data_IF_805479153018
#
_entry.id   IF_805479153018
#
_cell.length_a   1.000
_cell.length_b   1.000
_cell.length_c   1.000
_cell.angle_alpha   90.00
_cell.angle_beta   90.00
_cell.angle_gamma   90.00
#
_symmetry.space_group_name_H-M   'P 1'
#
loop_
_entity.id
_entity.type
_entity.pdbx_description
1 polymer ?
#
# COMPACT_ATOMS: atom_id res chain seq x y z
N UNK A 1 -14.51 17.80 24.03
CA UNK A 1 -14.77 18.32 23.41
C UNK A 1 -13.38 19.50 23.26
N UNK A 2 -12.70 19.30 22.30
CA UNK A 2 -11.49 20.01 21.47
C UNK A 2 -11.53 21.17 21.64
N UNK A 3 -10.95 21.90 22.26
CA UNK A 3 -10.74 23.65 21.12
C UNK A 3 -10.36 23.87 19.99
N UNK A 4 -11.64 23.61 18.99
CA UNK A 4 -11.27 24.24 17.78
C UNK A 4 -10.29 25.63 17.50
N UNK A 5 -8.79 25.09 17.96
CA UNK A 5 -8.21 26.34 17.47
C UNK A 5 -8.52 26.61 15.93
N UNK A 6 -8.81 27.64 15.61
CA UNK A 6 -9.13 28.23 14.11
C UNK A 6 -7.51 28.72 14.07
N UNK A 7 -6.99 27.91 13.24
CA UNK A 7 -5.63 28.10 12.84
C UNK A 7 -5.97 29.07 11.29
N UNK A 8 -4.99 29.96 11.44
CA UNK A 8 -5.17 30.71 10.07
C UNK A 8 -4.79 29.67 8.74
N UNK A 9 -5.69 30.11 7.74
CA UNK A 9 -6.06 28.93 6.67
C UNK A 9 -4.55 29.47 6.52
N UNK A 10 -4.01 30.25 5.97
CA UNK A 10 -2.35 30.48 5.24
C UNK A 10 -1.19 29.50 6.22
N UNK A 11 -1.48 29.93 7.38
CA UNK A 11 -0.90 28.33 8.17
C UNK A 11 -1.02 27.28 8.08
N UNK A 12 -2.58 26.84 7.68
CA UNK A 12 -2.88 25.05 7.34
C UNK A 12 -1.94 24.94 6.14
N UNK A 13 -2.35 26.19 5.31
CA UNK A 13 -1.44 25.61 3.54
C UNK A 13 -0.03 25.54 3.72
N UNK A 14 0.51 25.99 4.37
CA UNK A 14 2.37 26.19 4.58
C UNK A 14 2.48 24.62 5.52
N UNK A 15 1.81 24.17 6.23
CA UNK A 15 1.98 23.00 7.25
C UNK A 15 1.87 22.09 6.19
N UNK A 16 0.83 22.27 5.39
CA UNK A 16 -0.07 20.99 4.40
C UNK A 16 1.49 20.80 3.10
N UNK A 17 2.14 21.94 2.77
CA UNK A 17 2.91 22.26 2.02
C UNK A 17 4.25 21.40 2.48
N UNK A 18 4.20 21.96 3.80
CA UNK A 18 5.96 21.22 4.30
C UNK A 18 5.72 19.58 4.32
N UNK A 19 4.44 19.03 4.95
CA UNK A 19 3.74 17.73 4.69
C UNK A 19 4.53 16.91 3.20
N UNK A 20 3.79 17.64 1.96
CA UNK A 20 4.09 17.05 0.74
C UNK A 20 5.82 17.47 -0.01
N UNK A 21 6.39 18.81 1.10
CA UNK A 21 7.30 18.64 0.18
C UNK A 21 8.35 17.31 1.31
N UNK A 22 8.36 17.29 2.09
CA UNK A 22 9.32 16.20 3.46
C UNK A 22 8.82 14.97 2.51
N UNK A 23 7.61 14.49 2.33
CA UNK A 23 7.13 13.03 1.66
C UNK A 23 7.71 13.56 0.01
N UNK A 24 7.97 13.97 -0.58
CA UNK A 24 8.97 14.26 -1.98
C UNK A 24 10.46 13.62 -1.62
N UNK A 25 10.75 14.37 -0.78
CA UNK A 25 12.25 14.56 -0.45
C UNK A 25 12.35 12.88 0.25
N UNK A 26 11.66 12.40 0.65
CA UNK A 26 12.18 11.19 1.52
C UNK A 26 12.28 10.25 0.49
N UNK A 27 11.02 10.06 -0.38
CA UNK A 27 10.58 9.25 -1.43
C UNK A 27 12.03 9.27 -2.90
N UNK A 28 12.21 10.87 -2.91
CA UNK A 28 13.43 10.91 -3.91
C UNK A 28 14.82 10.65 -3.52
N UNK A 29 14.89 10.45 -2.08
CA UNK A 29 16.13 9.60 -1.32
C UNK A 29 16.13 8.61 -1.04
N UNK A 30 14.70 7.62 -1.17
CA UNK A 30 14.70 6.20 -1.40
C UNK A 30 15.22 5.95 -2.58
N UNK A 31 14.70 6.58 -3.71
CA UNK A 31 14.86 6.08 -5.31
C UNK A 31 16.20 6.27 -5.32
N UNK A 32 16.96 6.90 -5.12
CA UNK A 32 18.32 8.01 -5.34
C UNK A 32 19.26 6.73 -4.91
N UNK A 33 19.12 6.26 -3.33
CA UNK A 33 19.94 5.47 -2.85
C UNK A 33 19.54 3.86 -2.51
N UNK A 34 18.80 3.36 -2.83
CA UNK A 34 18.22 2.18 -2.95
C UNK A 34 19.40 1.33 -4.59
N UNK A 35 19.71 0.31 -4.25
CA UNK A 35 19.92 -0.31 -5.05
C UNK A 35 19.38 -1.53 -5.61
N UNK A 36 18.30 -1.51 -5.27
CA UNK A 36 17.52 -3.21 -6.68
C UNK A 36 16.76 -2.41 -7.28
N UNK A 37 16.17 -2.69 -8.17
CA UNK A 37 16.00 -2.69 -9.37
C UNK A 37 14.32 -2.10 -9.55
N UNK A 38 13.86 -2.96 -8.37
CA UNK A 38 12.18 -2.80 -8.18
C UNK A 38 11.55 -1.84 -7.31
N UNK A 39 13.14 -1.18 -6.65
CA UNK A 39 12.65 0.22 -5.69
C UNK A 39 12.87 1.19 -6.26
N UNK A 40 14.53 1.42 -7.34
CA UNK A 40 15.09 2.34 -8.12
C UNK A 40 14.08 2.81 -9.03
N UNK A 41 13.62 1.52 -9.98
CA UNK A 41 13.10 1.90 -11.47
C UNK A 41 11.64 1.36 -11.14
N UNK A 42 11.29 0.66 -11.05
CA UNK A 42 9.94 0.28 -10.38
C UNK A 42 9.24 1.09 -9.72
N UNK A 43 9.80 1.94 -9.12
CA UNK A 43 9.30 2.99 -7.76
C UNK A 43 8.78 2.09 -6.63
N UNK A 44 8.29 1.03 -6.53
CA UNK A 44 7.39 0.50 -5.54
C UNK A 44 8.05 0.78 -4.12
N UNK A 45 8.04 1.54 -3.52
CA UNK A 45 8.40 1.99 -2.83
C UNK A 45 7.07 3.44 -1.84
N UNK A 46 7.09 4.11 -0.52
CA UNK A 46 6.44 4.92 -0.25
C UNK A 46 7.24 5.65 0.96
N UNK A 47 6.75 6.79 1.37
CA UNK A 47 7.02 7.55 2.70
C UNK A 47 5.36 7.93 3.00
N UNK A 48 5.18 7.88 4.63
CA UNK A 48 4.11 7.83 4.68
C UNK A 48 4.19 8.65 6.31
N UNK A 49 2.89 9.44 6.88
CA UNK A 49 3.13 10.40 7.77
C UNK A 49 1.82 9.64 8.93
N UNK A 50 1.89 9.47 9.95
CA UNK A 50 0.90 9.11 10.69
C UNK A 50 0.79 10.11 11.72
N UNK A 51 -0.40 10.38 12.38
CA UNK A 51 -0.89 11.19 13.82
C UNK A 51 -0.33 10.23 15.22
N UNK A 52 -0.38 10.55 15.97
CA UNK A 52 0.34 10.50 17.42
C UNK A 52 -0.77 8.73 17.55
N UNK A 53 -2.47 8.68 16.86
CA UNK A 53 -2.50 7.60 17.16
C UNK A 53 -2.68 6.41 15.74
N UNK A 54 -1.47 6.73 15.41
CA UNK A 54 -1.36 6.17 14.25
C UNK A 54 -2.59 6.51 12.90
N UNK A 55 -2.86 7.48 12.81
CA UNK A 55 -4.11 7.14 11.76
C UNK A 55 -3.30 8.20 10.78
N UNK A 56 -3.02 7.78 9.36
CA UNK A 56 -2.23 8.90 8.41
C UNK A 56 -2.98 10.01 8.07
N UNK A 57 -1.64 10.97 8.08
CA UNK A 57 -1.83 11.95 8.00
C UNK A 57 -1.64 12.73 6.10
N UNK A 58 -0.53 12.02 6.10
CA UNK A 58 -0.54 12.24 4.51
C UNK A 58 0.52 10.53 3.98
N UNK A 59 -0.46 10.07 2.67
CA UNK A 59 0.57 9.26 2.39
C UNK A 59 -0.64 7.97 1.49
N UNK A 60 -0.15 6.94 1.19
CA UNK A 60 -1.12 6.01 0.81
C UNK A 60 -0.79 4.53 1.63
N UNK A 61 -1.24 4.70 2.68
CA UNK A 61 -1.55 3.37 3.47
C UNK A 61 -2.74 2.18 3.02
N UNK A 62 -3.34 3.01 2.17
CA UNK A 62 -4.60 1.87 2.09
C UNK A 62 -5.63 1.92 3.30
N UNK A 63 -5.56 2.93 3.67
CA UNK A 63 -6.27 3.34 5.33
C UNK A 63 -5.96 1.83 6.11
N UNK A 64 -4.84 1.37 6.23
CA UNK A 64 -4.69 0.55 6.85
C UNK A 64 -3.73 0.57 7.80
N UNK A 65 -3.31 0.21 9.25
CA UNK A 65 -2.92 0.27 10.30
C UNK A 65 -2.04 0.31 10.61
N UNK A 66 -0.82 1.02 10.63
CA UNK A 66 0.90 0.62 10.04
C UNK A 66 1.39 0.19 11.94
N UNK A 67 0.76 0.82 12.61
CA UNK A 67 1.26 1.28 14.03
C UNK A 67 1.12 -0.15 15.44
N UNK A 68 -0.41 -0.34 15.10
CA UNK A 68 -1.08 -0.95 16.44
C UNK A 68 0.04 -2.69 16.35
N UNK A 69 0.23 -3.01 14.98
CA UNK A 69 1.25 -4.57 15.43
C UNK A 69 2.14 -4.20 16.51
N UNK A 70 3.02 -3.14 15.47
CA UNK A 70 4.32 -2.56 17.04
C UNK A 70 4.11 -1.98 18.19
N UNK A 71 2.87 -1.31 18.19
CA UNK A 71 1.73 -1.61 19.70
C UNK A 71 1.73 -2.67 20.70
N UNK A 72 1.05 -3.39 19.93
CA UNK A 72 0.84 -4.85 20.48
C UNK A 72 2.00 -4.86 21.40
N UNK A 73 3.34 -5.10 20.64
CA UNK A 73 4.80 -5.70 21.21
C UNK A 73 5.39 -4.68 22.04
N UNK A 74 5.61 -3.27 21.36
CA UNK A 74 6.08 -2.37 22.01
C UNK A 74 5.17 -0.99 22.32
N UNK A 75 4.40 -0.86 23.40
CA UNK A 75 3.61 0.10 23.89
C UNK A 75 4.06 1.52 23.79
N UNK A 76 3.60 2.41 23.14
CA UNK A 76 3.91 3.93 23.20
C UNK A 76 4.64 4.87 23.88
N UNK A 77 4.15 4.07 25.33
CA UNK A 77 4.86 4.62 26.48
C UNK A 77 6.62 4.14 26.65
N UNK A 78 6.78 2.96 26.02
CA UNK A 78 8.22 2.54 26.05
C UNK A 78 8.86 3.01 25.13
N UNK A 79 8.63 3.55 24.08
CA UNK A 79 9.20 4.25 23.23
C UNK A 79 10.17 5.00 23.48
N UNK A 80 11.08 5.47 22.93
CA UNK A 80 12.07 6.50 22.64
C UNK A 80 12.81 7.56 21.50
N UNK A 81 13.26 8.56 21.86
CA UNK A 81 13.97 9.18 20.58
C UNK A 81 14.89 8.24 20.19
N UNK A 82 15.33 8.39 18.74
CA UNK A 82 16.57 7.60 17.58
C UNK A 82 15.43 5.64 17.74
N UNK A 83 14.35 5.18 17.68
CA UNK A 83 13.64 4.55 18.20
C UNK A 83 13.81 4.02 16.38
N UNK A 84 13.86 2.69 15.91
CA UNK A 84 13.25 2.66 14.37
C UNK A 84 12.60 1.16 14.72
N UNK A 85 11.96 0.75 14.35
CA UNK A 85 11.28 -0.66 14.04
C UNK A 85 10.86 -0.95 12.78
N UNK A 86 10.94 -2.82 12.68
CA UNK A 86 11.33 -3.16 11.53
C UNK A 86 10.06 -4.35 11.39
N UNK A 87 9.71 -4.59 10.51
CA UNK A 87 8.39 -5.46 10.05
C UNK A 87 8.02 -6.13 8.87
N UNK A 88 7.82 -7.17 8.65
CA UNK A 88 6.60 -7.76 7.54
C UNK A 88 5.86 -8.69 7.29
N UNK A 89 5.50 -9.34 8.58
CA UNK A 89 4.65 -9.87 8.78
C UNK A 89 3.38 -9.55 8.36
N UNK A 90 2.43 -9.85 7.70
CA UNK A 90 1.54 -9.45 7.59
C UNK A 90 -0.17 -10.03 8.32
N UNK A 91 0.51 -11.15 8.81
CA UNK A 91 -1.03 -11.74 10.00
C UNK A 91 -0.61 -10.81 11.19
N UNK A 92 0.83 -10.63 11.78
CA UNK A 92 1.03 -9.73 12.65
C UNK A 92 0.33 -8.43 12.78
N UNK A 93 0.71 -7.93 11.14
CA UNK A 93 -0.07 -6.44 11.17
C UNK A 93 -1.35 -6.83 11.12
N UNK A 94 -2.32 -7.48 10.66
CA UNK A 94 -3.33 -7.48 10.76
C UNK A 94 -3.98 -7.09 8.94
N UNK A 95 -3.04 -7.64 8.18
CA UNK A 95 -2.97 -7.17 6.34
C UNK A 95 -2.90 -5.84 6.68
N UNK A 96 -2.27 -4.97 7.43
CA UNK A 96 -1.48 -3.72 6.93
C UNK A 96 -0.09 -4.03 6.48
N UNK A 97 0.85 -4.70 6.11
CA UNK A 97 1.49 -5.20 5.40
C UNK A 97 0.57 -6.49 4.85
N UNK A 98 0.60 -6.54 3.09
CA UNK A 98 -0.32 -7.35 2.29
C UNK A 98 0.58 -8.55 2.22
N UNK A 99 2.10 -8.87 1.89
CA UNK A 99 2.41 -10.33 1.77
C UNK A 99 3.85 -10.03 1.94
N UNK A 100 4.94 -10.87 2.47
CA UNK A 100 6.41 -10.75 2.84
C UNK A 100 7.33 -9.81 2.25
N UNK A 101 7.54 -9.53 0.84
CA UNK A 101 8.66 -8.64 0.68
C UNK A 101 7.57 -6.98 0.76
N UNK A 102 6.88 -6.74 1.33
CA UNK A 102 7.26 -5.57 1.43
C UNK A 102 7.79 -5.04 2.68
N UNK A 103 8.84 -4.88 2.96
CA UNK A 103 9.17 -4.66 4.14
C UNK A 103 8.95 -3.23 4.91
N UNK A 104 8.40 -2.77 5.86
CA UNK A 104 8.46 -1.82 6.85
C UNK A 104 9.09 -1.33 7.63
N UNK A 105 9.29 0.06 8.09
CA UNK A 105 9.82 0.68 9.08
C UNK A 105 9.50 1.78 9.40
N UNK A 106 9.25 1.48 10.88
CA UNK A 106 7.99 2.88 11.53
C UNK A 106 9.36 3.40 12.58
N UNK A 107 8.90 4.75 12.46
CA UNK A 107 9.84 5.96 13.81
C UNK A 107 8.64 6.28 14.46
N UNK A 108 9.30 6.57 15.84
CA UNK A 108 8.23 7.57 16.45
C UNK A 108 8.97 8.77 16.69
N UNK A 109 8.22 10.27 16.23
CA UNK A 109 8.52 11.44 16.14
C UNK A 109 8.08 11.99 17.45
N UNK A 110 9.69 12.01 17.76
CA UNK A 110 9.68 12.98 19.93
C UNK A 110 9.18 14.23 19.63
N UNK A 111 8.44 15.38 19.88
CA UNK A 111 8.53 16.73 20.13
C UNK A 111 8.07 17.05 21.95
N UNK A 112 9.07 17.90 22.29
CA UNK A 112 8.66 18.10 23.44
C UNK A 112 8.91 17.26 24.43
N UNK A 113 9.50 16.07 24.41
CA UNK A 113 8.79 14.81 25.11
C UNK A 113 8.42 13.89 25.16
N UNK A 114 7.16 14.26 24.15
CA UNK A 114 5.95 13.38 24.04
C UNK A 114 6.30 12.91 22.61
N UNK A 115 5.48 11.65 22.19
CA UNK A 115 5.93 11.27 20.23
C UNK A 115 4.71 12.04 20.37
N UNK A 116 4.51 12.80 18.98
CA UNK A 116 3.36 13.84 17.92
C UNK A 116 3.23 12.90 16.56
N UNK A 117 4.02 12.25 16.16
CA UNK A 117 3.75 11.72 14.94
C UNK A 117 4.30 10.42 15.16
N UNK A 118 4.34 9.81 13.63
CA UNK A 118 5.18 8.10 13.30
C UNK A 118 5.34 8.70 11.61
N UNK A 119 6.59 8.01 11.59
CA UNK A 119 7.18 8.06 10.20
C UNK A 119 6.94 6.79 9.91
N UNK A 120 6.71 6.03 8.89
CA UNK A 120 5.96 4.83 7.52
C UNK A 120 6.89 5.47 6.60
N UNK A 121 7.86 4.57 6.27
CA UNK A 121 8.45 4.02 5.37
C UNK A 121 8.34 2.46 4.57
N UNK A 122 8.16 2.22 3.38
CA UNK A 122 8.06 0.94 2.72
C UNK A 122 8.42 1.00 1.48
N UNK A 123 8.81 -0.45 0.80
CA UNK A 123 9.70 -0.96 -0.13
C UNK A 123 9.10 -2.19 -0.46
N UNK A 124 8.78 -2.78 -1.55
CA UNK A 124 9.04 -4.05 -1.94
C UNK A 124 10.51 -4.94 -2.05
N UNK A 125 10.83 -5.52 -1.68
CA UNK A 125 12.27 -5.73 -1.69
C UNK A 125 12.93 -7.18 -2.60
N UNK A 126 13.44 -7.12 -2.80
CA UNK A 126 13.98 -8.42 -4.15
C UNK A 126 13.40 -9.19 -4.10
N UNK A 127 14.19 -10.34 -2.66
CA UNK A 127 14.11 -11.00 -2.09
C UNK A 127 14.12 -11.37 -0.66
N UNK A 128 13.35 -12.12 0.06
CA UNK A 128 13.47 -12.51 1.36
C UNK A 128 13.49 -13.93 1.49
N UNK A 129 14.24 -14.61 0.77
CA UNK A 129 14.28 -16.09 0.52
C UNK A 129 12.99 -16.99 0.18
N UNK A 130 12.08 -17.71 1.12
CA UNK A 130 11.07 -18.76 0.60
C UNK A 130 11.36 -19.59 -0.22
N UNK A 131 10.14 -19.98 -0.95
CA UNK A 131 10.18 -21.41 -1.68
C UNK A 131 11.11 -20.94 -3.23
N UNK A 132 10.81 -19.90 -3.76
CA UNK A 132 11.31 -19.13 -4.76
C UNK A 132 12.05 -18.19 -4.74
N UNK A 133 12.64 -17.84 -5.84
CA UNK A 133 13.33 -16.44 -5.91
C UNK A 133 12.20 -15.33 -6.40
N UNK A 134 13.02 -14.30 -5.55
CA UNK A 134 11.84 -12.82 -5.50
C UNK A 134 10.40 -13.22 -4.91
N UNK A 135 11.07 -14.24 -3.66
CA UNK A 135 9.51 -14.36 -2.62
C UNK A 135 8.15 -14.67 -2.95
N UNK A 136 7.97 -14.81 -4.68
CA UNK A 136 7.05 -14.72 -4.55
C UNK A 136 6.45 -16.12 -5.75
N UNK A 137 5.42 -16.95 -5.17
CA UNK A 137 4.99 -18.58 -5.66
C UNK A 137 3.73 -18.46 -6.19
N UNK A 138 3.43 -18.26 -7.00
CA UNK A 138 1.89 -19.07 -7.75
C UNK A 138 1.75 -20.64 -7.17
N UNK A 139 2.47 -20.94 -6.68
CA UNK A 139 1.99 -21.93 -6.26
C UNK A 139 2.57 -22.63 -4.94
N UNK A 140 2.42 -21.51 -3.88
CA UNK A 140 2.70 -21.54 -2.81
C UNK A 140 1.71 -21.81 -1.73
N UNK A 141 1.47 -22.73 -1.22
CA UNK A 141 0.27 -22.88 -0.20
C UNK A 141 0.23 -22.64 1.26
N UNK A 142 1.22 -22.19 1.63
CA UNK A 142 1.69 -21.42 2.95
C UNK A 142 2.21 -20.60 3.17
N UNK A 143 2.12 -19.41 3.96
CA UNK A 143 2.90 -18.13 4.11
C UNK A 143 4.67 -18.41 4.67
N UNK A 144 5.09 -19.53 4.22
CA UNK A 144 6.47 -19.61 5.24
C UNK A 144 6.90 -20.11 3.71
N UNK A 145 6.52 -19.97 3.06
CA UNK A 145 6.83 -20.24 1.15
C UNK A 145 7.43 -19.04 0.60
N UNK A 146 6.69 -17.57 0.81
CA UNK A 146 6.70 -16.52 0.69
C UNK A 146 7.85 -15.83 1.07
N UNK A 147 8.58 -16.25 2.07
CA UNK A 147 10.00 -15.68 2.71
C UNK A 147 10.09 -15.45 4.28
N UNK A 148 10.95 -14.78 4.32
CA UNK A 148 11.48 -14.99 5.97
C UNK A 148 10.40 -13.40 6.63
N UNK A 149 9.80 -14.42 7.51
CA UNK A 149 8.77 -13.33 8.09
C UNK A 149 9.73 -12.19 9.44
N UNK A 150 9.08 -11.14 9.46
CA UNK A 150 9.99 -10.37 10.78
C UNK A 150 8.61 -9.78 11.08
N UNK A 151 8.65 -10.33 12.52
CA UNK A 151 7.78 -9.52 13.42
C UNK A 151 8.11 -8.07 13.64
N UNK A 152 7.72 -7.35 14.11
CA UNK A 152 7.62 -6.05 14.92
C UNK A 152 8.81 -6.12 15.68
N UNK A 153 9.54 -5.79 15.47
CA UNK A 153 11.31 -5.91 16.26
C UNK A 153 11.61 -4.63 16.04
N UNK A 154 12.55 -3.79 17.38
CA UNK A 154 13.10 -2.70 17.52
C UNK A 154 14.60 -3.33 16.93
N UNK A 155 14.60 -2.63 15.38
CA UNK A 155 15.77 -2.66 14.60
C UNK A 155 16.92 -1.41 15.22
N UNK A 156 16.86 -0.92 15.66
CA UNK A 156 17.79 0.88 16.41
C UNK A 156 16.63 0.73 17.61
N UNK A 157 17.56 0.75 18.37
CA UNK A 157 17.55 1.27 20.12
C UNK A 157 18.27 2.15 20.32
N UNK A 158 17.14 3.65 20.31
CA UNK A 158 17.81 4.86 20.63
C UNK A 158 19.32 5.26 19.96
N UNK A 159 19.31 4.62 18.69
CA UNK A 159 20.32 5.37 17.33
C UNK A 159 21.45 4.33 17.46
N UNK A 160 20.99 3.18 17.80
CA UNK A 160 22.29 1.91 17.92
C UNK A 160 21.46 0.93 17.52
N UNK A 161 22.14 0.26 16.35
CA UNK A 161 21.32 -1.09 15.57
C UNK A 161 21.84 -2.13 16.19
N UNK A 162 20.48 -3.26 16.17
CA UNK A 162 20.45 -4.48 16.65
C UNK A 162 21.13 -5.07 15.76
N UNK A 163 22.61 -4.99 15.28
CA UNK A 163 23.22 -5.70 14.43
C UNK A 163 23.14 -7.83 14.66
N UNK A 164 22.62 -7.93 15.23
CA UNK A 164 22.46 -9.69 15.75
C UNK A 164 21.30 -9.55 14.38
N UNK A 165 20.05 -9.21 14.88
CA UNK A 165 18.60 -8.91 14.06
C UNK A 165 18.89 -8.93 12.69
N UNK A 166 19.56 -7.75 12.50
CA UNK A 166 20.31 -7.41 11.19
C UNK A 166 20.63 -8.00 10.52
N UNK A 167 21.80 -8.70 10.85
CA UNK A 167 22.61 -10.12 9.73
C UNK A 167 21.73 -11.21 9.80
N UNK A 168 21.15 -11.66 10.89
CA UNK A 168 19.88 -13.02 10.10
C UNK A 168 18.89 -12.51 9.47
N UNK A 169 18.77 -10.89 9.65
CA UNK A 169 17.40 -10.96 8.33
C UNK A 169 18.44 -11.27 6.81
N UNK A 170 19.16 -10.36 6.59
CA UNK A 170 20.21 -10.44 5.72
C UNK A 170 20.62 -11.34 5.18
N UNK A 171 21.26 -12.41 6.05
CA UNK A 171 21.37 -14.12 5.73
C UNK A 171 20.37 -14.69 5.06
N UNK A 172 19.11 -14.52 5.28
CA UNK A 172 17.86 -15.03 4.81
C UNK A 172 17.40 -14.76 3.34
N UNK A 173 18.21 -13.41 2.47
CA UNK A 173 17.97 -13.25 0.98
C UNK A 173 18.84 -14.03 0.37
N UNK A 174 18.80 -14.33 -0.83
CA UNK A 174 19.82 -14.65 -2.03
C UNK A 174 20.69 -13.29 -2.32
N UNK A 175 20.03 -12.16 -2.15
CA UNK A 175 20.87 -11.50 -2.69
C UNK A 175 21.37 -10.08 -1.44
N UNK A 176 21.79 -10.79 -0.30
CA UNK A 176 22.07 -9.75 0.89
C UNK A 176 22.91 -8.54 1.04
N UNK A 177 23.35 -8.35 -0.24
CA UNK A 177 23.73 -7.05 -0.69
C UNK A 177 22.69 -5.93 -1.22
N UNK A 178 22.29 -6.33 -2.18
CA UNK A 178 20.87 -5.59 -2.45
C UNK A 178 19.62 -5.25 -1.02
N UNK A 179 19.80 -6.32 -0.56
CA UNK A 179 18.65 -6.25 0.44
C UNK A 179 19.43 -5.12 1.71
N UNK A 180 20.90 -5.15 2.07
CA UNK A 180 21.48 -4.01 3.31
C UNK A 180 21.38 -2.59 2.19
N UNK A 181 21.85 -2.71 1.25
CA UNK A 181 21.47 -1.29 0.28
C UNK A 181 20.23 -0.56 0.49
N UNK A 182 18.73 -1.35 0.05
CA UNK A 182 17.65 -0.95 0.26
C UNK A 182 17.00 -0.45 1.69
N UNK A 183 17.91 -1.73 3.39
CA UNK A 183 17.38 -1.47 3.91
C UNK A 183 18.29 0.17 4.65
N UNK A 184 19.18 -0.06 4.11
CA UNK A 184 19.87 1.44 4.34
C UNK A 184 19.43 2.79 3.64
N UNK A 185 18.66 2.54 2.87
CA UNK A 185 18.08 3.73 2.03
C UNK A 185 16.92 3.80 2.78
N UNK A 186 16.05 3.02 3.15
CA UNK A 186 14.48 3.14 3.95
C UNK A 186 14.83 3.73 5.40
N UNK A 187 16.18 3.22 5.93
CA UNK A 187 16.05 3.55 7.09
C UNK A 187 16.72 5.51 7.83
N UNK A 188 17.71 5.90 5.92
CA UNK A 188 17.48 7.20 6.21
C UNK A 188 16.67 7.88 5.24
N UNK A 189 15.68 7.51 4.88
CA UNK A 189 14.47 7.69 4.77
C UNK A 189 13.62 7.97 5.92
N UNK A 190 13.75 7.36 6.53
CA UNK A 190 12.96 7.37 8.08
C UNK A 190 13.63 8.29 8.85
N UNK A 191 15.10 8.27 9.26
CA UNK A 191 15.15 9.70 9.97
C UNK A 191 15.22 11.00 9.16
N UNK A 192 15.20 11.16 7.62
CA UNK A 192 15.09 12.15 6.73
C UNK A 192 13.54 12.92 7.40
N UNK A 193 12.32 11.72 7.30
CA UNK A 193 11.09 12.13 7.41
C UNK A 193 10.90 12.27 9.03
N UNK A 194 11.57 12.08 10.53
CA UNK A 194 11.57 12.62 11.22
C UNK A 194 12.24 13.74 11.66
N UNK A 195 13.12 14.10 11.07
CA UNK A 195 13.84 15.69 10.67
C UNK A 195 12.92 16.57 10.44
N UNK A 196 12.46 16.28 9.00
CA UNK A 196 11.67 17.42 8.38
C UNK A 196 10.21 17.52 8.97
N UNK A 197 9.83 16.16 9.78
CA UNK A 197 8.43 16.70 11.10
C UNK A 197 8.81 17.58 11.98
N UNK A 198 9.97 17.36 12.44
CA UNK A 198 10.69 18.26 14.01
C UNK A 198 10.79 19.24 12.99
N UNK A 199 11.39 19.80 12.40
CA UNK A 199 11.66 20.97 11.76
C UNK A 199 10.39 21.88 11.56
N UNK A 200 9.10 21.30 11.20
CA UNK A 200 7.65 21.26 10.77
C UNK A 200 7.00 22.17 12.67
N UNK A 201 7.11 21.26 13.31
CA UNK A 201 6.77 21.66 14.90
C UNK A 201 7.32 22.57 15.02
N UNK A 202 9.02 22.63 14.91
CA UNK A 202 9.95 23.82 15.39
C UNK A 202 9.44 24.79 14.79
N UNK A 203 9.12 25.03 13.92
CA UNK A 203 8.25 26.18 12.88
C UNK A 203 7.22 26.77 13.30
N UNK A 204 6.10 25.74 13.50
CA UNK A 204 4.62 26.39 13.67
C UNK A 204 4.37 26.04 15.27
N UNK A 205 5.19 25.41 15.84
CA UNK A 205 5.36 25.36 17.19
C UNK A 205 3.76 23.92 17.44
N UNK A 206 3.99 23.59 18.36
CA UNK A 206 3.20 21.96 18.55
C UNK A 206 1.83 21.86 17.84
N UNK A 207 0.98 23.50 19.18
CA UNK A 207 -0.35 22.82 19.13
C UNK A 207 -0.60 23.60 17.35
N UNK A 208 -0.08 24.42 16.73
CA UNK A 208 -0.18 25.36 16.03
C UNK A 208 -0.40 23.70 15.04
N UNK A 209 0.78 22.95 14.57
CA UNK A 209 0.94 21.97 13.68
C UNK A 209 -0.37 20.93 13.77
N UNK A 210 -0.32 20.37 15.42
CA UNK A 210 -1.12 19.27 15.75
C UNK A 210 -3.13 19.80 14.87
N UNK A 211 -3.22 20.84 15.24
CA UNK A 211 -4.74 21.38 14.94
C UNK A 211 -4.71 21.71 13.56
N UNK A 212 -3.67 22.19 12.72
CA UNK A 212 -3.58 22.18 11.42
C UNK A 212 -3.83 20.38 11.11
N UNK A 213 -3.27 19.45 11.37
CA UNK A 213 -3.36 18.27 10.67
C UNK A 213 -4.64 17.94 11.15
N UNK A 214 -5.40 18.07 12.15
CA UNK A 214 -6.75 17.20 12.52
C UNK A 214 -7.65 17.59 11.97
N UNK A 215 -7.36 19.16 11.32
CA UNK A 215 -8.28 19.69 10.59
C UNK A 215 -8.29 19.49 9.39
N UNK A 216 -7.50 18.91 8.71
CA UNK A 216 -7.02 18.36 6.86
C UNK A 216 -7.35 17.37 7.47
N UNK A 217 -8.08 16.43 8.24
CA UNK A 217 -8.04 14.81 8.37
C UNK A 217 -9.91 15.50 8.38
N UNK A 218 -10.44 16.37 9.20
CA UNK A 218 -11.73 16.43 9.50
C UNK A 218 -12.11 16.99 7.93
N UNK A 219 -11.47 18.22 7.31
CA UNK A 219 -11.74 18.34 5.85
C UNK A 219 -12.13 17.59 4.54
N UNK A 220 -10.98 16.37 4.68
CA UNK A 220 -11.19 15.38 4.29
C UNK A 220 -12.06 14.00 4.29
N UNK A 221 -12.19 14.17 5.75
CA UNK A 221 -13.72 13.03 5.91
C UNK A 221 -15.01 13.77 5.39
N UNK A 222 -15.22 14.73 5.85
CA UNK A 222 -16.41 16.04 5.71
C UNK A 222 -16.75 15.34 3.98
N UNK A 223 -15.70 15.91 3.42
CA UNK A 223 -15.76 15.99 1.24
C UNK A 223 -15.86 14.58 1.31
N UNK A 224 -15.07 13.63 1.48
CA UNK A 224 -15.88 12.15 0.91
C UNK A 224 -17.40 11.80 1.33
N UNK A 225 -17.42 12.00 3.29
CA UNK A 225 -18.60 11.81 3.09
C UNK A 225 -20.08 12.31 2.51
N UNK A 226 -19.65 13.34 2.50
CA UNK A 226 -20.61 14.24 1.72
C UNK A 226 -20.63 13.58 0.11
N UNK A 227 -19.63 13.27 -0.67
CA UNK A 227 -19.52 12.97 -1.50
C UNK A 227 -19.81 11.46 -1.64
N UNK A 228 -19.85 10.72 -0.79
CA UNK A 228 -20.37 8.91 -0.73
C UNK A 228 -21.68 9.29 -0.43
N UNK A 229 -22.13 10.02 0.32
CA UNK A 229 -23.79 10.07 0.60
C UNK A 229 -24.51 11.14 -0.93
N UNK A 230 -23.80 11.87 -1.53
CA UNK A 230 -24.34 12.28 -2.63
C UNK A 230 -24.45 11.48 -3.95
N UNK A 231 -23.77 10.27 -3.75
CA UNK A 231 -23.49 9.85 -5.36
C UNK A 231 -23.64 8.55 -5.17
N UNK A 232 -23.62 7.65 -3.64
CA UNK A 232 -24.63 6.59 -3.75
C UNK A 232 -25.61 6.55 -3.38
N UNK A 233 -26.97 5.78 -4.03
CA UNK A 233 -28.36 5.98 -3.84
C UNK A 233 -28.30 5.00 -2.81
N UNK A 234 -30.05 5.48 -2.23
CA UNK A 234 -30.54 4.19 -0.94
C UNK A 234 -30.66 3.20 -1.97
N UNK A 235 -30.32 1.99 -0.91
CA UNK A 235 -30.65 0.71 -1.55
C UNK A 235 -29.19 -0.26 -1.19
N UNK A 236 -29.42 -1.45 -2.07
CA UNK A 236 -28.66 -2.65 -1.91
C UNK A 236 -27.98 -2.96 -3.60
N UNK A 237 -26.53 -3.02 -3.68
CA UNK A 237 -26.17 -2.93 -4.85
C UNK A 237 -25.01 -4.65 -4.92
N UNK A 238 -24.75 -5.09 -5.36
CA UNK A 238 -23.95 -6.62 -5.19
C UNK A 238 -23.04 -6.90 -6.91
N UNK A 239 -21.97 -7.42 -6.67
CA UNK A 239 -21.12 -7.36 -7.70
C UNK A 239 -19.98 -8.75 -7.41
N UNK A 240 -20.29 -10.18 -8.25
CA UNK A 240 -19.89 -10.99 -7.40
C UNK A 240 -18.62 -11.16 -9.06
N UNK A 241 -17.80 -11.16 -8.67
CA UNK A 241 -15.80 -11.68 -9.66
C UNK A 241 -15.12 -12.44 -9.26
N UNK A 242 -14.46 -12.88 -10.37
CA UNK A 242 -13.82 -14.45 -10.18
C UNK A 242 -11.80 -14.38 -10.53
N UNK A 243 -11.55 -14.90 -9.90
CA UNK A 243 -10.30 -15.64 -10.02
C UNK A 243 -10.07 -16.92 -10.98
N UNK A 244 -9.58 -17.27 -11.65
CA UNK A 244 -9.63 -18.35 -12.62
C UNK A 244 -9.05 -19.66 -11.72
N UNK A 245 -8.23 -19.34 -11.19
CA UNK A 245 -7.26 -20.33 -10.74
C UNK A 245 -6.37 -19.54 -9.30
N UNK A 246 -5.71 -20.36 -8.32
CA UNK A 246 -4.62 -20.20 -7.71
C UNK A 246 -3.43 -20.54 -7.69
N UNK A 247 -3.07 -21.10 -8.95
CA UNK A 247 -1.66 -21.54 -9.00
C UNK A 247 -1.33 -22.92 -8.68
N UNK A 248 -2.19 -23.54 -8.07
CA UNK A 248 -1.81 -25.08 -7.26
C UNK A 248 -3.33 -26.29 -8.04
N UNK A 249 -4.19 -25.40 -8.02
CA UNK A 249 -5.52 -25.99 -8.48
C UNK A 249 -6.33 -25.34 -9.95
N UNK A 250 -7.29 -25.89 -10.53
CA UNK A 250 -7.82 -25.13 -11.45
C UNK A 250 -9.42 -25.07 -10.98
N UNK A 251 -9.24 -24.65 -9.63
CA UNK A 251 -10.82 -24.57 -8.65
C UNK A 251 -10.58 -22.90 -9.34
N UNK A 252 -11.89 -22.36 -8.93
CA UNK A 252 -12.31 -20.91 -9.75
C UNK A 252 -12.72 -20.33 -8.21
N UNK A 253 -12.06 -19.30 -7.91
CA UNK A 253 -12.71 -18.52 -6.65
C UNK A 253 -13.30 -17.08 -6.61
N UNK A 254 -14.17 -17.30 -6.45
CA UNK A 254 -14.94 -15.77 -6.03
C UNK A 254 -15.07 -14.87 -5.02
N UNK A 255 -15.40 -13.30 -5.23
CA UNK A 255 -15.42 -12.58 -4.06
C UNK A 255 -17.04 -12.03 -4.52
N UNK A 256 -17.31 -11.97 -3.20
CA UNK A 256 -19.06 -11.18 -3.79
C UNK A 256 -18.59 -9.75 -2.66
N UNK A 257 -19.22 -9.21 -3.34
CA UNK A 257 -19.25 -7.37 -2.65
C UNK A 257 -20.35 -6.73 -2.53
N UNK A 258 -21.19 -6.55 -1.55
CA UNK A 258 -22.62 -5.89 -1.39
C UNK A 258 -22.45 -4.51 -0.86
N UNK A 259 -22.97 -3.51 -1.74
CA UNK A 259 -22.79 -1.89 -0.96
C UNK A 259 -24.18 -1.83 -0.28
N UNK A 260 -24.47 -1.28 0.79
CA UNK A 260 -25.88 -0.70 0.95
C UNK A 260 -25.86 0.15 1.66
N UNK A 261 -27.09 1.30 1.25
CA UNK A 261 -27.32 2.45 2.05
C UNK A 261 -28.24 2.59 2.37
N UNK A 262 -28.66 2.73 3.55
CA UNK A 262 -29.72 2.91 4.48
C UNK A 262 -29.81 4.56 4.92
N UNK A 263 -30.43 5.25 4.86
CA UNK A 263 -30.48 6.63 5.13
C UNK A 263 -28.79 7.49 4.86
N UNK A 264 -28.07 7.77 6.04
CA UNK A 264 -26.86 7.93 6.48
C UNK A 264 -25.65 7.07 6.75
N UNK A 265 -26.07 5.54 6.78
CA UNK A 265 -25.63 4.43 7.03
C UNK A 265 -24.81 4.24 5.87
N UNK A 266 -23.89 3.60 5.18
CA UNK A 266 -23.43 3.05 3.98
C UNK A 266 -22.38 1.61 4.50
N UNK A 267 -22.76 0.66 4.47
CA UNK A 267 -21.93 -0.55 4.58
C UNK A 267 -21.77 -1.43 3.27
N UNK A 268 -20.44 -2.10 3.61
CA UNK A 268 -19.69 -2.74 2.59
C UNK A 268 -19.34 -4.22 3.10
N UNK A 269 -20.31 -5.16 2.84
CA UNK A 269 -20.05 -6.72 2.96
C UNK A 269 -19.83 -7.69 2.07
N UNK A 270 -18.63 -8.47 2.18
CA UNK A 270 -17.90 -9.53 1.79
C UNK A 270 -18.08 -10.98 2.34
N UNK A 271 -18.78 -11.12 3.20
CA UNK A 271 -18.89 -12.34 3.71
C UNK A 271 -19.58 -13.23 2.95
N UNK A 272 -19.97 -13.51 1.93
CA UNK A 272 -20.08 -14.11 0.87
C UNK A 272 -19.32 -14.74 -0.17
N UNK A 273 -17.74 -14.41 -0.16
CA UNK A 273 -17.11 -14.71 -0.45
C UNK A 273 -16.50 -16.07 -0.51
N UNK A 274 -16.18 -16.83 -1.60
CA UNK A 274 -15.43 -18.08 -1.28
C UNK A 274 -14.37 -18.00 0.29
N UNK A 275 -14.40 -19.62 0.39
CA UNK A 275 -13.44 -20.25 1.25
C UNK A 275 -11.67 -19.55 0.85
N UNK A 276 -10.91 -19.40 1.40
CA UNK A 276 -9.66 -18.70 1.43
C UNK A 276 -9.07 -20.30 0.17
N UNK A 277 -8.14 -19.59 -0.77
CA UNK A 277 -7.83 -20.31 -1.67
C UNK A 277 -6.72 -21.45 -1.06
N UNK A 278 -6.17 -22.20 -1.45
CA UNK A 278 -5.55 -23.47 -1.19
C UNK A 278 -3.97 -23.00 -1.73
N UNK A 279 -4.02 -22.05 -3.13
CA UNK A 279 -2.68 -21.26 -3.44
C UNK A 279 -2.70 -19.76 -2.84
N UNK A 280 -1.63 -18.86 -3.49
CA UNK A 280 -1.00 -17.73 -2.83
C UNK A 280 -1.74 -16.61 -3.38
N UNK A 281 -2.89 -16.76 -3.83
CA UNK A 281 -3.83 -15.79 -3.86
C UNK A 281 -4.76 -14.72 -2.79
N UNK A 282 -4.66 -15.18 -1.47
CA UNK A 282 -5.60 -14.83 -0.50
C UNK A 282 -4.96 -13.63 -0.20
N UNK A 283 -5.92 -12.54 -0.09
CA UNK A 283 -5.71 -11.17 0.49
C UNK A 283 -6.20 -10.81 2.44
N UNK A 284 -5.26 -10.37 2.97
CA UNK A 284 -5.59 -10.54 4.36
C UNK A 284 -6.10 -8.67 4.08
N UNK A 285 -7.40 -8.59 3.55
CA UNK A 285 -8.06 -7.13 3.95
C UNK A 285 -8.65 -6.96 5.07
N UNK A 286 -7.70 -5.31 5.42
CA UNK A 286 -8.24 -4.89 6.63
C UNK A 286 -9.82 -4.19 6.21
N UNK A 287 -10.72 -3.49 7.11
CA UNK A 287 -11.96 -3.00 7.15
C UNK A 287 -11.41 -1.62 6.88
N UNK A 288 -9.93 -1.09 7.05
CA UNK A 288 -9.50 0.48 6.74
C UNK A 288 -9.58 -0.10 5.10
N UNK A 289 -8.47 -1.15 4.67
CA UNK A 289 -8.34 -0.99 3.60
C UNK A 289 -9.22 -0.77 2.37
N UNK A 290 -10.72 -1.57 2.40
CA UNK A 290 -11.74 -1.62 2.02
C UNK A 290 -12.18 -0.29 1.97
N UNK A 291 -12.37 0.01 2.47
CA UNK A 291 -12.84 1.79 3.27
C UNK A 291 -12.41 2.56 2.24
N UNK A 292 -10.42 2.66 1.90
CA UNK A 292 -9.92 3.61 1.59
C UNK A 292 -10.35 3.87 -0.16
N UNK A 293 -10.97 2.08 -0.52
CA UNK A 293 -10.48 2.00 -1.95
C UNK A 293 -12.19 3.22 -2.38
N UNK A 294 -13.17 3.18 -1.91
CA UNK A 294 -14.21 3.92 -1.65
C UNK A 294 -14.01 5.62 -1.68
N UNK A 295 -12.93 5.56 -0.85
CA UNK A 295 -12.88 7.01 -0.02
C UNK A 295 -11.86 7.50 -1.20
N UNK A 296 -10.59 6.61 -1.67
CA UNK A 296 -10.14 6.92 -2.87
C UNK A 296 -10.39 7.48 -4.17
N UNK A 297 -11.46 6.79 -4.27
CA UNK A 297 -12.37 7.30 -5.57
C UNK A 297 -13.20 8.64 -5.16
N UNK A 298 -13.61 8.80 -4.19
CA UNK A 298 -14.61 10.47 -3.62
C UNK A 298 -13.62 11.27 -3.52
N UNK A 299 -12.33 11.45 -3.38
CA UNK A 299 -11.01 12.62 -2.99
C UNK A 299 -11.08 12.98 -4.04
N UNK A 300 -11.30 12.56 -5.86
CA UNK A 300 -10.67 13.10 -7.00
C UNK A 300 -11.70 13.89 -7.18
N UNK A 301 -12.54 14.26 -6.14
CA UNK A 301 -13.45 15.47 -6.54
C UNK A 301 -13.07 16.35 -5.92
N UNK A 302 -11.94 16.81 -4.84
CA UNK A 302 -11.20 17.85 -4.24
C UNK A 302 -9.86 16.77 -3.95
N UNK A 303 -9.26 17.39 -5.19
CA UNK A 303 -7.90 16.87 -4.57
C UNK A 303 -7.01 17.83 -4.41
N UNK A 304 -7.59 18.90 -3.95
CA UNK A 304 -6.79 20.07 -2.95
C UNK A 304 -6.28 19.65 -1.69
N UNK A 305 -6.74 18.97 -0.88
CA UNK A 305 -7.15 18.05 0.28
C UNK A 305 -5.59 17.24 -0.08
N UNK A 306 -5.67 16.54 1.17
CA UNK A 306 -4.69 15.54 1.27
C UNK A 306 -4.90 14.48 1.37
N UNK A 307 -4.35 12.97 0.65
CA UNK A 307 -4.87 11.55 1.10
C UNK A 307 -4.88 11.61 2.65
N UNK A 308 -5.87 11.81 3.30
CA UNK A 308 -5.19 10.89 4.86
C UNK A 308 -6.50 9.89 5.74
N UNK A 309 -6.35 9.40 6.57
CA UNK A 309 -7.21 8.75 7.43
C UNK A 309 -8.74 9.20 6.87
N UNK A 310 -9.03 10.13 6.78
CA UNK A 310 -10.57 11.06 6.46
C UNK A 310 -11.06 10.49 5.35
N UNK A 311 -10.41 9.23 4.20
CA UNK A 311 -10.39 8.57 3.26
C UNK A 311 -11.98 7.51 3.62
N UNK A 312 -11.47 6.62 5.12
CA UNK A 312 -12.32 6.18 5.88
C UNK A 312 -13.53 6.19 5.88
N UNK A 313 -13.74 7.75 6.13
CA UNK A 313 -15.54 8.21 5.93
C UNK A 313 -16.50 8.08 4.54
N UNK A 314 -15.97 6.88 3.88
CA UNK A 314 -17.18 6.50 2.72
C UNK A 314 -17.61 5.57 3.24
N UNK A 315 -17.23 4.49 3.97
CA UNK A 315 -17.84 3.49 4.73
C UNK A 315 -18.25 3.45 5.87
N UNK A 316 -19.41 3.21 6.88
CA UNK A 316 -19.53 2.89 8.05
C UNK A 316 -18.89 2.00 8.78
N UNK A 317 -19.34 1.06 8.02
CA UNK A 317 -19.20 -0.62 8.14
C UNK A 317 -19.06 -1.41 7.14
N UNK A 318 -17.59 -2.42 7.32
CA UNK A 318 -17.38 -3.47 6.92
C UNK A 318 -17.39 -5.10 7.47
N UNK A 319 -18.16 -6.16 6.33
CA UNK A 319 -17.90 -6.96 6.97
C UNK A 319 -17.11 -7.67 6.20
N UNK A 320 -16.55 -8.55 6.95
CA UNK A 320 -15.65 -9.80 6.18
C UNK A 320 -15.67 -10.93 7.49
N UNK A 321 -15.33 -12.00 6.22
CA UNK A 321 -15.76 -13.41 6.79
C UNK A 321 -14.27 -14.22 7.30
N UNK A 322 -14.06 -14.41 8.61
CA UNK A 322 -12.70 -15.49 9.04
C UNK A 322 -12.69 -16.77 7.95
N UNK A 323 -11.79 -17.01 7.41
CA UNK A 323 -10.96 -18.32 6.47
C UNK A 323 -11.81 -17.78 5.22
N UNK A 324 -12.47 -16.53 4.76
CA UNK A 324 -12.85 -16.39 3.38
C UNK A 324 -10.78 -15.93 2.51
N UNK A 325 -11.38 -15.67 1.02
CA UNK A 325 -10.29 -15.50 0.31
C UNK A 325 -9.56 -13.97 0.44
N UNK A 326 -10.79 -13.24 1.46
CA UNK A 326 -10.27 -11.73 1.76
C UNK A 326 -10.05 -11.60 3.81
N UNK A 327 -10.27 -12.85 4.12
CA UNK A 327 -9.68 -13.21 5.53
C UNK A 327 -9.14 -14.40 5.69
N UNK A 328 -8.31 -14.74 4.79
CA UNK A 328 -7.71 -16.08 5.16
C UNK A 328 -7.30 -16.23 6.88
N UNK A 329 -7.11 -18.11 6.92
CA UNK A 329 -6.58 -17.91 8.28
C UNK A 329 -5.22 -18.63 8.12
N UNK A 330 -4.38 -18.42 8.98
CA UNK A 330 -3.03 -18.61 9.03
C UNK A 330 -2.83 -20.02 9.32
N UNK A 331 -1.92 -20.70 8.11
CA UNK A 331 -0.81 -19.79 7.68
C UNK A 331 -1.30 -19.62 6.10
N UNK A 332 -2.10 -19.65 5.52
CA UNK A 332 -2.49 -19.37 4.25
C UNK A 332 -1.20 -18.22 3.59
N UNK A 333 -0.75 -19.07 2.30
CA UNK A 333 -0.12 -17.90 1.63
C UNK A 333 -0.79 -17.18 0.81
N UNK A 334 0.00 -15.67 0.55
CA UNK A 334 -0.31 -14.37 0.39
C UNK A 334 0.75 -14.22 -0.41
N UNK A 335 1.28 -14.63 -1.38
CA UNK A 335 2.72 -13.89 -2.38
C UNK A 335 1.91 -13.33 -3.40
N UNK A 336 0.82 -13.90 -3.82
CA UNK A 336 0.22 -13.48 -5.32
C UNK A 336 -1.16 -12.19 -5.05
N UNK A 337 -1.24 -12.29 -3.27
CA UNK A 337 -2.46 -11.54 -3.28
C UNK A 337 -2.88 -10.16 -3.98
N UNK A 338 -1.99 -9.82 -4.68
CA UNK A 338 -2.39 -8.44 -5.77
C UNK A 338 -3.27 -8.61 -6.63
N UNK A 339 -3.53 -10.03 -7.30
CA UNK A 339 -4.02 -10.50 -8.04
C UNK A 339 -5.58 -10.17 -7.63
N UNK A 340 -5.98 -10.72 -6.18
CA UNK A 340 -6.90 -10.21 -5.97
C UNK A 340 -7.35 -8.81 -5.27
N UNK A 341 -6.80 -7.91 -4.71
CA UNK A 341 -7.28 -7.16 -4.02
C UNK A 341 -7.25 -6.03 -5.08
N UNK A 342 -6.57 -6.15 -6.71
CA UNK A 342 -6.32 -5.17 -7.87
C UNK A 342 -7.64 -5.54 -8.14
N UNK A 343 -8.14 -6.57 -8.43
CA UNK A 343 -9.53 -6.91 -8.90
C UNK A 343 -10.52 -6.57 -8.10
N UNK A 344 -10.61 -6.66 -6.75
CA UNK A 344 -11.15 -5.98 -6.02
C UNK A 344 -11.37 -4.63 -5.98
N UNK A 345 -10.65 -4.01 -6.64
CA UNK A 345 -10.85 -2.34 -6.42
C UNK A 345 -11.93 -1.98 -7.52
N UNK A 346 -10.85 -3.03 -8.72
CA UNK A 346 -12.12 -3.20 -9.76
C UNK A 346 -13.92 -3.32 -9.59
N UNK A 347 -13.87 -4.24 -8.51
CA UNK A 347 -15.09 -4.53 -8.48
C UNK A 347 -15.92 -3.32 -7.36
N UNK A 348 -14.87 -2.58 -6.84
CA UNK A 348 -15.73 -1.49 -6.19
C UNK A 348 -15.82 -0.45 -6.99
N UNK A 349 -15.84 -0.29 -8.46
CA UNK A 349 -16.06 0.47 -9.28
C UNK A 349 -16.94 0.17 -9.87
N UNK A 350 -17.27 -1.41 -10.29
CA UNK A 350 -18.73 -2.21 -10.61
C UNK A 350 -19.44 -1.69 -9.45
N UNK A 351 -19.55 -1.79 -8.71
CA UNK A 351 -20.48 -1.47 -7.53
C UNK A 351 -20.71 -0.21 -7.39
N UNK A 352 -20.00 0.83 -7.90
CA UNK A 352 -20.25 2.03 -7.75
C UNK A 352 -21.30 2.28 -9.33
N UNK A 353 -20.49 1.67 -10.24
CA UNK A 353 -21.30 2.03 -11.68
C UNK A 353 -22.95 1.18 -11.71
N UNK A 354 -22.94 0.14 -10.65
CA UNK A 354 -24.27 -0.27 -10.67
C UNK A 354 -25.11 0.42 -9.77
N UNK A 355 -24.90 0.84 -8.62
CA UNK A 355 -25.47 1.96 -8.39
C UNK A 355 -25.86 3.45 -8.96
N UNK A 356 -25.17 3.97 -9.67
CA UNK A 356 -25.09 5.38 -9.95
C UNK A 356 -25.54 5.44 -11.99
N UNK A 357 -25.94 4.00 -12.25
CA UNK A 357 -26.05 4.07 -13.42
C UNK A 357 -24.87 4.04 -14.91
N UNK A 358 -23.82 3.41 -14.82
CA UNK A 358 -22.70 3.61 -15.09
C UNK A 358 -21.92 4.91 -15.15
N UNK A 359 -22.01 5.71 -14.35
CA UNK A 359 -21.37 7.43 -14.10
C UNK A 359 -20.13 6.86 -14.01
N UNK A 360 -19.50 5.78 -13.76
CA UNK A 360 -18.28 5.83 -12.65
C UNK A 360 -17.12 5.09 -13.85
N UNK A 361 -15.92 4.84 -13.29
CA UNK A 361 -14.40 4.86 -14.71
C UNK A 361 -14.48 3.12 -14.39
N UNK A 362 -14.57 2.70 -15.83
CA UNK A 362 -15.13 1.23 -15.81
C UNK A 362 -13.59 0.30 -14.96
N UNK A 363 -13.64 -0.76 -14.90
CA UNK A 363 -12.75 -1.91 -14.33
C UNK A 363 -11.42 -1.42 -14.69
N UNK A 364 -10.10 -1.69 -14.60
CA UNK A 364 -8.85 -1.92 -14.99
C UNK A 364 -8.90 -3.60 -14.86
N UNK A 365 -7.19 -3.73 -15.50
CA UNK A 365 -6.85 -4.86 -15.93
C UNK A 365 -5.79 -5.34 -14.67
N UNK A 366 -5.59 -6.61 -13.91
CA UNK A 366 -4.49 -6.69 -13.14
C UNK A 366 -3.38 -6.34 -14.41
N UNK A 367 -1.80 -6.40 -13.70
CA UNK A 367 -0.96 -6.09 -14.60
C UNK A 367 -0.43 -7.48 -14.32
N UNK A 368 0.56 -7.65 -15.34
CA UNK A 368 1.51 -9.06 -15.57
C UNK A 368 2.46 -8.79 -14.74
N UNK A 369 2.63 -10.31 -13.92
CA UNK A 369 4.50 -9.61 -13.22
C UNK A 369 4.70 -11.22 -14.02
N UNK A 370 6.34 -10.62 -14.34
CA UNK A 370 6.79 -11.92 -14.39
C UNK A 370 8.32 -12.01 -13.80
N UNK A 371 8.99 -13.43 -13.28
CA UNK A 371 9.99 -13.63 -12.61
C UNK A 371 10.54 -14.33 -13.89
N UNK A 372 12.06 -13.88 -13.87
CA UNK A 372 13.05 -14.62 -14.60
C UNK A 372 14.30 -14.75 -14.25
N UNK A 373 14.63 -16.19 -13.89
CA UNK A 373 15.84 -16.42 -13.58
C UNK A 373 16.82 -16.96 -14.33
N UNK A 374 18.23 -16.05 -14.85
CA UNK A 374 18.98 -15.74 -15.99
C UNK A 374 20.38 -15.96 -15.05
N UNK A 375 21.12 -16.81 -15.97
CA UNK A 375 22.35 -17.26 -15.67
C UNK A 375 23.41 -16.47 -16.62
N UNK A 376 23.95 -15.88 -15.78
CA UNK A 376 25.31 -14.71 -16.61
C UNK A 376 26.37 -15.71 -16.75
N UNK A 377 26.91 -14.93 -17.73
CA UNK A 377 28.69 -15.78 -18.05
C UNK A 377 29.44 -16.27 -17.56
N UNK A 378 29.60 -15.58 -16.15
CA UNK A 378 30.28 -16.01 -15.12
C UNK A 378 29.59 -16.87 -14.36
N UNK A 379 28.51 -17.36 -14.33
CA UNK A 379 28.01 -18.55 -13.86
C UNK A 379 27.03 -18.35 -12.76
N UNK A 380 27.27 -16.69 -12.25
CA UNK A 380 26.08 -16.03 -11.39
C UNK A 380 24.60 -16.05 -11.98
N UNK A 381 23.82 -16.16 -10.56
CA UNK A 381 22.12 -16.51 -11.26
C UNK A 381 21.57 -14.32 -11.10
N UNK A 382 21.10 -14.02 -11.71
CA UNK A 382 20.57 -13.01 -11.56
C UNK A 382 18.98 -12.96 -11.84
N UNK A 383 18.34 -12.34 -10.89
CA UNK A 383 16.60 -12.17 -10.97
C UNK A 383 16.21 -11.32 -11.33
N UNK A 384 14.99 -11.13 -12.77
CA UNK A 384 14.67 -9.88 -13.04
C UNK A 384 13.53 -10.30 -13.02
N UNK A 385 12.63 -9.61 -11.99
CA UNK A 385 11.51 -9.19 -11.75
C UNK A 385 10.67 -8.06 -12.83
N UNK A 386 9.80 -8.27 -13.41
CA UNK A 386 9.08 -7.19 -13.87
C UNK A 386 7.56 -7.34 -14.17
N UNK A 387 6.64 -6.05 -13.60
CA UNK A 387 5.61 -6.02 -13.97
C UNK A 387 5.20 -5.03 -15.03
N UNK A 388 4.30 -5.62 -16.17
CA UNK A 388 3.88 -4.93 -17.24
C UNK A 388 2.46 -4.33 -16.92
N UNK A 389 1.90 -3.26 -16.82
CA UNK A 389 1.35 -2.50 -16.55
C UNK A 389 0.03 -2.62 -18.03
N UNK A 390 -1.23 -2.82 -17.76
CA UNK A 390 -2.27 -2.93 -19.22
C UNK A 390 -2.68 -1.83 -19.18
N UNK A 391 -3.32 -1.29 -18.13
CA UNK A 391 -3.94 0.02 -18.92
C UNK A 391 -4.87 0.47 -17.89
N UNK A 392 -5.98 1.78 -18.08
CA UNK A 392 -7.09 2.19 -17.09
C UNK A 392 -8.66 1.57 -18.03
N UNK A 393 -8.98 1.43 -17.16
CA UNK A 393 -10.74 1.18 -17.79
C UNK A 393 -11.27 2.41 -18.73
N UNK A 394 -12.33 2.58 -19.39
CA UNK A 394 -12.57 3.62 -19.61
C UNK A 394 -13.49 4.87 -18.99
N UNK A 395 -13.86 5.78 -18.77
CA UNK A 395 -14.29 7.12 -17.94
C UNK A 395 -15.23 7.01 -18.47
N UNK A 396 -16.40 8.14 -17.75
CA UNK A 396 -17.38 8.24 -18.77
C UNK A 396 -17.43 9.60 -19.61
N UNK A 397 -16.18 10.53 -20.25
CA UNK A 397 -16.21 11.61 -20.81
C UNK A 397 -14.84 11.26 -21.68
N UNK A 398 -14.41 9.28 -21.64
CA UNK A 398 -12.88 9.60 -22.22
C UNK A 398 -13.19 8.13 -22.39
N UNK A 399 -12.38 7.41 -23.31
CA UNK A 399 -11.18 6.55 -23.18
C UNK A 399 -10.69 5.91 -22.25
N UNK A 400 -10.47 5.10 -21.88
CA UNK A 400 -9.36 4.38 -20.56
C UNK A 400 -8.01 5.41 -21.23
N UNK A 401 -6.61 4.81 -20.46
CA UNK A 401 -5.23 4.61 -20.31
C UNK A 401 -4.49 3.90 -20.57
N UNK A 402 -4.04 3.44 -21.64
CA UNK A 402 -2.58 2.82 -21.95
C UNK A 402 -1.66 2.16 -21.41
N UNK A 403 -1.30 1.31 -21.04
CA UNK A 403 -0.14 0.79 -20.61
C UNK A 403 0.58 1.88 -19.33
N UNK A 404 -0.83 1.45 -18.27
CA UNK A 404 -0.37 2.77 -17.17
C UNK A 404 -0.42 1.45 -15.85
N UNK A 405 -0.02 1.91 -14.68
CA UNK A 405 -0.25 1.43 -13.60
C UNK A 405 -1.62 1.89 -12.74
N UNK A 406 -2.17 1.01 -11.90
CA UNK A 406 -3.05 1.79 -11.02
C UNK A 406 -2.36 2.72 -10.06
N UNK A 407 -0.79 2.50 -9.82
CA UNK A 407 -0.57 3.01 -8.82
C UNK A 407 0.86 3.73 -9.27
N UNK A 408 1.26 4.49 -8.89
CA UNK A 408 2.67 5.19 -9.13
C UNK A 408 3.68 4.64 -9.24
N UNK A 409 3.89 2.86 -9.50
CA UNK A 409 4.94 2.49 -10.25
C UNK A 409 4.93 2.54 -11.72
N UNK A 410 6.11 2.51 -12.31
CA UNK A 410 6.73 2.51 -13.34
C UNK A 410 6.71 0.94 -14.30
N UNK A 411 6.54 1.29 -15.06
CA UNK A 411 7.13 0.89 -16.51
C UNK A 411 8.60 0.29 -16.89
N UNK A 412 9.62 -0.44 -16.76
CA UNK A 412 10.98 -0.80 -16.69
C UNK A 412 11.04 -0.19 -18.51
N UNK A 413 12.05 1.08 -18.16
CA UNK A 413 12.91 1.66 -20.06
C UNK A 413 13.18 0.06 -20.99
N UNK A 414 13.13 -0.38 -22.46
CA UNK A 414 13.63 -1.16 -22.72
C UNK A 414 15.20 -1.31 -22.88
N UNK A 415 15.62 0.22 -23.02
CA UNK A 415 17.29 0.33 -22.56
C UNK A 415 17.78 -0.46 -21.18
N UNK A 416 17.50 0.23 -20.09
CA UNK A 416 17.19 -0.18 -18.53
C UNK A 416 17.08 -1.92 -18.77
N UNK A 417 16.33 -2.46 -19.04
CA UNK A 417 16.52 -4.03 -19.15
C UNK A 417 17.50 -4.30 -20.01
N UNK A 418 17.93 -4.01 -21.45
CA UNK A 418 18.92 -4.47 -21.75
C UNK A 418 20.19 -4.61 -21.36
N UNK A 419 20.59 -3.10 -20.35
CA UNK A 419 21.72 -2.84 -20.00
C UNK A 419 21.58 -3.44 -18.61
N UNK A 420 20.71 -4.32 -17.68
CA UNK A 420 20.68 -4.92 -16.51
C UNK A 420 20.84 -6.54 -16.71
N UNK A 421 20.35 -6.86 -18.02
CA UNK A 421 19.74 -8.16 -17.98
C UNK A 421 20.44 -9.04 -19.16
N UNK A 422 20.81 -10.06 -19.37
CA UNK A 422 21.37 -10.68 -20.55
C UNK A 422 20.20 -10.87 -21.66
N UNK A 423 19.37 -10.24 -21.91
CA UNK A 423 18.49 -10.24 -22.76
C UNK A 423 18.18 -8.56 -24.11
N UNK A 424 17.44 -9.52 -25.41
CA UNK A 424 17.68 -8.26 -26.02
C UNK A 424 15.67 -7.93 -25.96
N UNK A 425 15.49 -6.33 -26.40
CA UNK A 425 13.90 -6.26 -26.07
C UNK A 425 13.66 -6.24 -27.86
N UNK A 426 12.93 -7.22 -28.74
CA UNK A 426 13.03 -7.19 -29.26
C UNK A 426 11.39 -6.12 -30.19
N UNK A 427 10.63 -6.01 -29.29
CA UNK A 427 9.46 -5.22 -29.29
C UNK A 427 9.17 -4.97 -27.79
N UNK A 428 8.81 -3.38 -27.64
CA UNK A 428 8.07 -3.02 -26.34
C UNK A 428 7.13 -1.92 -26.96
N UNK A 429 5.44 -2.75 -27.51
CA UNK A 429 4.75 -1.42 -27.89
C UNK A 429 3.04 -1.71 -27.35
N UNK A 430 2.05 -0.93 -27.29
CA UNK A 430 0.74 -1.18 -27.37
C UNK A 430 0.64 -1.96 -28.55
N UNK A 431 -0.35 -3.46 -28.30
CA UNK A 431 -0.76 -3.80 -28.71
C UNK A 431 -2.03 -3.29 -29.92
N UNK A 432 -1.62 -3.14 -31.45
CA UNK A 432 -2.81 -2.23 -32.31
C UNK A 432 -4.13 -3.27 -31.94
N UNK A 433 -5.28 -2.49 -31.64
CA UNK A 433 -6.65 -3.03 -31.75
C UNK A 433 -7.20 -3.90 -30.33
N UNK A 434 -6.17 -3.66 -29.80
CA UNK A 434 -6.46 -4.93 -28.02
C UNK A 434 -7.43 -4.27 -27.52
N UNK A 435 -7.99 -2.91 -27.55
CA UNK A 435 -8.78 -2.41 -26.82
C UNK A 435 -10.39 -3.13 -26.93
N UNK A 436 -11.12 -3.29 -25.14
CA UNK A 436 -12.28 -3.33 -25.94
C UNK A 436 -13.38 -1.97 -26.05
N UNK A 437 -14.26 -2.48 -27.09
CA UNK A 437 -15.09 -1.47 -27.08
C UNK A 437 -15.47 -0.70 -26.05
N UNK A 438 -15.88 0.73 -25.97
CA UNK A 438 -16.56 1.76 -25.08
C UNK A 438 -17.55 2.53 -25.67
N UNK A 439 -17.67 3.82 -24.80
CA UNK A 439 -19.03 4.02 -25.07
C UNK A 439 -18.39 5.48 -26.00
N UNK A 440 -16.79 5.65 -25.91
CA UNK A 440 -16.18 6.55 -26.31
C UNK A 440 -15.25 5.94 -27.31
#
# INVERSE_FOLDING_TARGET
MTSTHNVDPVTRQLVRGSLRAARLECELLIERTAMSAFIREKKDYQVNFLDRNGHELYGDTMGSDMVQCVWDTYPAETMAPGDLYWYNDPYLSKGSVTHTPDMTFLAPVFFEGEVVAYCHSFAHFWDLGGSRPGSIGPANTEIFHDGTLVPPIKIVDQGKLNDEAYRIILRNSRYPDLLEGDTRALMAAANRAQERLLEMFARFGKETTLASLDADQADTAKMVREKSLEIIPQGSFSVRDYMDHAGVSDRWYSYHVKLSRDEDRITLDATESDDQADGSINFLASDGALSAYFGQYFHQYDTSLLPNHGLLAAIDEVHLRQGSILQPDWPAALGCRAHTFTKLKSSVRALLAEATGGKVMAGSAVYVIAYWRMKESGGDWLLCTDGIAVGHGARPFADGLDAIYSRHNENYPGEFMEMEYPLRMERYAIAQDSGGPGKY
#
